data_IF_509915209161
#
_entry.id   IF_509915209161
#
_cell.length_a   1.000
_cell.length_b   1.000
_cell.length_c   1.000
_cell.angle_alpha   90.00
_cell.angle_beta   90.00
_cell.angle_gamma   90.00
#
_symmetry.space_group_name_H-M   'P 1'
#
loop_
_entity.id
_entity.type
_entity.pdbx_description
1 polymer ?
#
# COMPACT_ATOMS: atom_id res chain seq x y z
N UNK A 1 2.65 1.51 24.11
CA UNK A 1 1.90 2.07 23.20
C UNK A 1 2.93 3.08 22.71
N UNK A 2 3.83 2.26 21.26
CA UNK A 2 4.80 3.69 21.12
C UNK A 2 3.51 4.91 20.39
N UNK A 3 4.29 5.96 20.74
CA UNK A 3 3.85 7.26 19.99
C UNK A 3 4.15 7.06 18.55
N UNK A 4 2.84 6.44 17.48
CA UNK A 4 3.27 7.04 16.52
C UNK A 4 2.82 8.59 16.26
N UNK A 5 3.86 9.25 15.44
CA UNK A 5 4.02 10.33 14.95
C UNK A 5 2.08 10.87 13.94
N UNK A 6 1.95 11.77 14.02
CA UNK A 6 1.04 12.47 13.29
C UNK A 6 1.28 11.87 11.68
N UNK A 7 0.27 11.37 11.13
CA UNK A 7 0.58 11.17 9.85
C UNK A 7 0.55 12.20 8.64
N UNK A 8 1.49 11.80 7.80
CA UNK A 8 1.82 13.37 6.92
C UNK A 8 0.47 13.39 5.63
N UNK A 9 0.44 11.42 5.83
CA UNK A 9 -0.56 11.33 4.15
C UNK A 9 -1.27 9.91 4.57
N UNK A 10 -2.37 10.26 4.65
CA UNK A 10 -3.69 9.31 5.11
C UNK A 10 -4.09 8.80 4.19
N UNK A 11 -4.21 9.13 2.42
CA UNK A 11 -4.89 8.40 1.27
C UNK A 11 -3.12 7.64 0.61
N UNK A 12 -3.65 6.82 0.73
CA UNK A 12 -1.91 6.19 -0.30
C UNK A 12 -2.69 5.10 -1.13
N UNK A 13 -1.97 5.26 -2.57
CA UNK A 13 -2.37 4.45 -3.79
C UNK A 13 -0.68 3.33 -3.71
N UNK A 14 -1.42 2.14 -3.15
CA UNK A 14 -0.07 1.14 -2.91
C UNK A 14 -0.01 0.19 -4.63
N UNK A 15 0.68 0.28 -5.42
CA UNK A 15 0.99 -0.54 -6.57
C UNK A 15 1.52 -2.11 -6.14
N UNK A 16 1.18 -3.17 -6.47
CA UNK A 16 1.53 -4.89 -6.33
C UNK A 16 1.94 -5.50 -7.46
N UNK A 17 3.26 -6.19 -7.36
CA UNK A 17 3.29 -7.20 -8.39
C UNK A 17 2.38 -8.27 -8.18
N UNK A 18 1.90 -9.18 -8.70
CA UNK A 18 0.73 -10.56 -8.82
C UNK A 18 1.91 -12.06 -8.20
N UNK A 19 2.38 -12.10 -7.02
CA UNK A 19 3.35 -12.68 -6.67
C UNK A 19 3.18 -12.91 -5.15
N UNK A 20 3.63 -14.31 -4.67
CA UNK A 20 3.50 -14.46 -2.82
C UNK A 20 3.78 -13.55 -2.05
N UNK A 21 5.02 -12.80 -2.30
CA UNK A 21 5.45 -12.17 -1.40
C UNK A 21 4.81 -10.50 -1.35
N UNK A 22 3.53 -10.54 -2.15
CA UNK A 22 2.51 -9.26 -1.83
C UNK A 22 1.59 -9.76 -0.99
N UNK A 23 1.13 -10.84 -0.82
CA UNK A 23 -0.21 -11.34 0.37
C UNK A 23 0.14 -10.26 1.55
N UNK A 24 1.38 -10.11 2.48
CA UNK A 24 0.82 -9.28 3.74
C UNK A 24 -0.21 -7.55 3.00
N UNK A 25 0.53 -7.36 1.78
CA UNK A 25 -0.23 -5.98 1.55
C UNK A 25 -1.17 -6.43 1.01
N UNK A 26 -1.66 -7.20 0.08
CA UNK A 26 -3.04 -7.61 -0.56
C UNK A 26 -4.36 -7.60 0.82
N UNK A 27 -3.73 -8.55 1.67
CA UNK A 27 -4.31 -9.06 2.92
C UNK A 27 -4.51 -7.49 3.74
N UNK A 28 -4.08 -6.96 4.40
CA UNK A 28 -3.76 -5.86 5.32
C UNK A 28 -5.05 -5.05 5.19
N UNK A 29 -5.70 -4.91 3.30
CA UNK A 29 -6.86 -3.62 3.62
C UNK A 29 -8.04 -4.77 4.15
N UNK A 30 -8.27 -6.42 3.49
CA UNK A 30 -9.56 -7.13 4.03
C UNK A 30 -9.52 -7.04 5.32
N UNK A 31 -8.10 -7.00 6.17
CA UNK A 31 -7.85 -7.48 7.66
C UNK A 31 -8.36 -6.20 8.39
N UNK A 32 -8.28 -5.09 7.90
CA UNK A 32 -8.32 -4.04 8.28
C UNK A 32 -6.68 -2.99 8.92
N UNK A 33 -6.03 -3.93 8.89
CA UNK A 33 -5.33 -3.55 9.44
C UNK A 33 -4.28 -1.92 8.89
N UNK A 34 -4.55 -1.36 7.67
CA UNK A 34 -4.19 -0.47 7.51
C UNK A 34 -5.61 1.02 7.92
N UNK A 35 -6.83 0.62 8.25
CA UNK A 35 -7.68 1.61 9.17
C UNK A 35 -7.13 1.63 10.70
N UNK A 36 -6.87 0.50 10.77
CA UNK A 36 -6.18 0.71 12.45
C UNK A 36 -5.42 1.39 12.63
N UNK A 37 -3.77 2.17 11.52
CA UNK A 37 -3.40 2.86 11.60
C UNK A 37 -4.06 4.42 11.11
N UNK A 38 -5.03 4.38 10.79
CA UNK A 38 -5.46 5.84 9.70
C UNK A 38 -4.96 6.25 8.89
N UNK A 39 -4.89 5.17 8.13
CA UNK A 39 -4.70 4.57 6.38
C UNK A 39 -5.89 4.13 5.59
N UNK A 40 -6.07 4.82 4.33
CA UNK A 40 -6.87 4.91 3.64
C UNK A 40 -6.35 4.32 2.06
N UNK A 41 -6.24 2.97 2.00
CA UNK A 41 -5.17 2.55 1.30
C UNK A 41 -5.70 1.91 -0.12
N UNK A 42 -5.53 2.28 -1.30
CA UNK A 42 -6.28 1.56 -2.61
C UNK A 42 -4.89 0.86 -3.35
N UNK A 43 -5.17 -0.85 -3.26
CA UNK A 43 -4.09 -1.58 -3.35
C UNK A 43 -4.52 -1.77 -4.89
N UNK A 44 -3.18 -1.41 -5.54
CA UNK A 44 -3.42 -1.57 -7.53
C UNK A 44 -2.53 -3.09 -8.05
N UNK A 45 -2.94 -3.96 -8.42
CA UNK A 45 -2.28 -4.40 -9.62
C UNK A 45 -1.22 -3.85 -10.50
N UNK A 46 -0.27 -3.91 -10.51
CA UNK A 46 0.09 -3.52 -11.61
C UNK A 46 0.91 -5.08 -12.29
N UNK A 47 0.97 -4.43 -14.24
CA UNK A 47 1.59 -5.46 -14.60
C UNK A 47 2.94 -6.12 -15.06
N UNK A 48 3.85 -5.46 -13.83
CA UNK A 48 5.29 -5.95 -14.27
C UNK A 48 5.97 -4.65 -13.63
N UNK A 49 7.58 -5.23 -13.13
CA UNK A 49 8.42 -4.62 -12.48
C UNK A 49 9.05 -3.08 -13.13
N UNK A 50 8.41 -2.68 -14.90
CA UNK A 50 9.03 -1.75 -15.57
C UNK A 50 7.71 -0.78 -14.83
N UNK A 51 6.40 -1.11 -15.38
CA UNK A 51 5.24 -0.49 -14.79
C UNK A 51 4.76 0.13 -13.49
N UNK A 52 5.48 -0.91 -12.32
CA UNK A 52 5.64 -0.29 -10.83
C UNK A 52 6.35 0.49 -10.46
N UNK A 53 8.04 0.75 -11.51
CA UNK A 53 8.84 1.52 -11.21
C UNK A 53 8.33 3.02 -11.43
N UNK A 54 7.95 2.75 -13.16
CA UNK A 54 7.09 4.18 -13.53
C UNK A 54 5.93 4.77 -12.67
N UNK A 55 5.21 4.04 -12.83
CA UNK A 55 3.69 4.74 -11.24
C UNK A 55 4.58 4.90 -10.44
N UNK A 56 5.71 4.34 -9.63
CA UNK A 56 6.21 5.15 -8.79
C UNK A 56 6.62 6.39 -9.14
N UNK A 57 7.56 6.90 -10.10
CA UNK A 57 8.07 7.85 -10.44
C UNK A 57 7.30 8.93 -10.81
N UNK A 58 6.27 8.82 -11.34
CA UNK A 58 4.86 9.55 -12.09
C UNK A 58 4.10 10.60 -10.82
N UNK A 59 4.06 10.28 -9.64
CA UNK A 59 4.06 10.96 -8.71
C UNK A 59 1.88 10.44 -8.43
#
# INVERSE_FOLDING_TARGET
KESLGKLEKTKLNVGFVPITCATPIIMAHPMGFYERYGLDVTVTKTAGWAVARDKSLAG
#
